data_IF_964832818182
#
_entry.id   IF_964832818182
#
_cell.length_a   1.000
_cell.length_b   1.000
_cell.length_c   1.000
_cell.angle_alpha   90.00
_cell.angle_beta   90.00
_cell.angle_gamma   90.00
#
_symmetry.space_group_name_H-M   'P 1'
#
loop_
_entity.id
_entity.type
_entity.pdbx_description
1 polymer ?
#
# COMPACT_ATOMS: atom_id res chain seq x y z
N UNK A 1 -11.31 -17.83 1.57
CA UNK A 1 -9.72 -18.98 0.82
C UNK A 1 -10.45 -19.07 -0.38
N UNK A 2 -11.41 -19.72 -0.50
CA UNK A 2 -11.75 -20.33 -1.65
C UNK A 2 -11.67 -19.49 -2.92
N UNK A 3 -12.73 -18.29 -3.03
CA UNK A 3 -12.29 -17.16 -3.74
C UNK A 3 -10.30 -17.09 -4.20
N UNK A 4 -9.56 -17.34 -3.46
CA UNK A 4 -8.21 -17.27 -4.25
C UNK A 4 -8.19 -18.11 -5.22
N UNK A 5 -8.60 -19.51 -5.15
CA UNK A 5 -8.44 -20.52 -6.55
C UNK A 5 -9.15 -19.84 -8.20
N UNK A 6 -9.89 -18.86 -7.41
CA UNK A 6 -10.31 -18.26 -9.22
C UNK A 6 -9.18 -17.10 -9.24
N UNK A 7 -8.95 -16.18 -7.99
CA UNK A 7 -8.60 -14.52 -8.28
C UNK A 7 -6.97 -15.10 -8.98
N UNK A 8 -6.40 -16.00 -8.03
CA UNK A 8 -5.07 -16.02 -8.18
C UNK A 8 -4.33 -16.45 -9.70
N UNK A 9 -5.01 -17.25 -10.53
CA UNK A 9 -4.79 -17.88 -11.51
C UNK A 9 -5.19 -16.69 -12.89
N UNK A 10 -5.69 -15.95 -12.56
CA UNK A 10 -6.36 -14.84 -13.69
C UNK A 10 -5.82 -13.47 -13.22
N UNK A 11 -4.95 -13.52 -12.02
CA UNK A 11 -4.41 -12.04 -11.48
C UNK A 11 -5.79 -11.10 -10.67
N UNK A 12 -6.64 -11.45 -10.59
CA UNK A 12 -8.26 -10.89 -10.88
C UNK A 12 -8.06 -10.09 -11.75
N UNK A 13 -8.03 -10.31 -13.26
CA UNK A 13 -7.99 -9.88 -13.96
C UNK A 13 -7.32 -8.50 -14.49
N UNK A 14 -6.54 -8.07 -13.57
CA UNK A 14 -6.04 -6.75 -13.28
C UNK A 14 -6.75 -5.92 -13.05
N UNK A 15 -7.71 -5.76 -11.75
CA UNK A 15 -8.53 -5.06 -11.18
C UNK A 15 -7.93 -4.36 -10.47
N UNK A 16 -7.85 -2.77 -10.23
CA UNK A 16 -6.68 -2.04 -9.11
C UNK A 16 -7.81 -1.82 -7.93
N UNK A 17 -8.39 -1.88 -7.90
CA UNK A 17 -9.84 -1.62 -6.71
C UNK A 17 -10.33 -2.75 -6.29
N UNK A 18 -10.73 -2.96 -5.35
CA UNK A 18 -11.61 -3.99 -4.37
C UNK A 18 -11.72 -3.55 -3.32
N UNK A 19 -13.59 -4.17 -3.55
CA UNK A 19 -14.62 -2.93 -2.54
C UNK A 19 -14.40 -4.18 -0.95
N UNK A 20 -14.61 -3.41 0.08
CA UNK A 20 -15.08 -4.23 1.22
C UNK A 20 -16.14 -3.47 2.18
N UNK A 21 -16.68 -4.42 2.56
CA UNK A 21 -18.64 -4.01 2.83
C UNK A 21 -17.93 -4.71 4.30
N UNK A 22 -19.44 -3.75 5.23
CA UNK A 22 -19.48 -4.30 6.41
C UNK A 22 -20.32 -5.73 7.01
N UNK A 23 -20.84 -5.93 5.44
CA UNK A 23 -21.74 -7.34 4.72
C UNK A 23 -22.47 -6.98 3.76
N UNK A 24 -22.05 -7.77 3.01
CA UNK A 24 -22.02 -8.12 1.35
C UNK A 24 -22.47 -9.11 1.15
N UNK A 25 -23.35 -9.81 0.50
CA UNK A 25 -23.46 -11.36 0.44
C UNK A 25 -23.07 -12.49 1.61
N UNK A 26 -23.72 -11.89 2.71
CA UNK A 26 -23.00 -12.59 4.01
C UNK A 26 -22.04 -12.99 3.98
N UNK A 27 -21.04 -12.08 3.55
CA UNK A 27 -19.55 -11.88 3.77
C UNK A 27 -19.15 -10.65 4.52
N UNK A 28 -19.13 -10.52 5.94
CA UNK A 28 -18.11 -9.84 6.34
C UNK A 28 -17.22 -9.06 6.46
N UNK A 29 -16.92 -7.90 7.04
CA UNK A 29 -16.04 -6.96 6.75
C UNK A 29 -14.38 -7.96 6.85
N UNK A 30 -14.38 -8.32 8.14
CA UNK A 30 -13.04 -9.11 8.26
C UNK A 30 -12.76 -10.25 7.15
N UNK A 31 -13.61 -10.93 6.79
CA UNK A 31 -13.60 -11.78 5.25
C UNK A 31 -13.08 -11.00 4.43
N UNK A 32 -13.59 -9.89 4.25
CA UNK A 32 -13.33 -9.23 2.62
C UNK A 32 -11.62 -8.43 2.68
N UNK A 33 -11.68 -7.78 3.92
CA UNK A 33 -9.94 -7.22 4.88
C UNK A 33 -9.31 -8.66 4.61
N UNK A 34 -9.43 -9.80 5.06
CA UNK A 34 -8.21 -10.97 4.78
C UNK A 34 -8.53 -11.39 3.57
N UNK A 35 -9.45 -11.50 3.01
CA UNK A 35 -9.09 -11.43 0.99
C UNK A 35 -8.37 -10.63 0.64
N UNK A 36 -8.23 -9.29 1.07
CA UNK A 36 -7.86 -8.25 0.58
C UNK A 36 -6.26 -8.58 0.72
N UNK A 37 -5.87 -8.87 2.02
CA UNK A 37 -4.74 -9.08 2.93
C UNK A 37 -3.65 -10.31 1.51
N UNK A 38 -4.55 -11.48 1.40
CA UNK A 38 -4.29 -12.31 1.32
C UNK A 38 -3.61 -12.29 -0.32
N UNK A 39 -4.72 -11.32 -1.10
CA UNK A 39 -3.90 -11.52 -2.58
C UNK A 39 -3.03 -10.23 -2.81
N UNK A 40 -2.74 -9.59 -1.42
CA UNK A 40 -1.34 -8.47 -1.52
C UNK A 40 -0.30 -9.76 -1.24
N UNK A 41 -0.39 -10.46 -0.36
CA UNK A 41 0.68 -11.61 0.09
C UNK A 41 0.94 -12.12 -1.43
N UNK A 42 -0.38 -13.04 -2.31
CA UNK A 42 0.25 -13.38 -3.12
C UNK A 42 0.49 -12.33 -4.30
N UNK A 43 1.02 -11.09 -4.72
CA UNK A 43 1.40 -10.55 -5.92
C UNK A 43 0.22 -10.57 -6.75
N UNK A 44 -1.03 -9.97 -6.18
CA UNK A 44 -2.11 -9.25 -6.71
C UNK A 44 -2.69 -7.67 -6.16
N UNK A 45 -1.34 -7.21 -5.86
CA UNK A 45 -1.94 -5.57 -5.15
C UNK A 45 -3.00 -4.95 -5.57
N UNK A 46 -3.68 -4.76 -5.17
CA UNK A 46 -5.39 -3.85 -5.14
C UNK A 46 -5.33 -2.76 -3.82
N UNK A 47 -5.71 -1.89 -4.37
CA UNK A 47 -6.04 -0.72 -3.48
C UNK A 47 -7.29 -1.10 -2.73
N UNK A 48 -7.91 -0.77 -1.51
CA UNK A 48 -8.79 -1.31 -0.67
C UNK A 48 -9.67 0.80 -1.03
N UNK A 49 -10.76 -0.19 -1.00
CA UNK A 49 -11.85 0.59 -1.31
C UNK A 49 -13.20 0.61 -0.47
N UNK A 50 -14.34 1.46 -0.70
CA UNK A 50 -15.64 0.97 -0.20
C UNK A 50 -16.81 1.97 -0.78
N UNK A 51 -17.82 1.27 -1.41
CA UNK A 51 -19.00 2.45 -1.54
C UNK A 51 -20.42 1.73 -1.12
N UNK A 52 -20.96 3.14 -0.74
CA UNK A 52 -22.34 2.40 0.15
C UNK A 52 -23.44 1.44 -1.07
N UNK A 53 -23.08 1.34 -1.99
CA UNK A 53 -23.85 0.37 -3.14
C UNK A 53 -25.33 0.76 -3.12
N UNK A 54 -26.03 1.93 -2.33
CA UNK A 54 -26.83 2.05 -2.24
C UNK A 54 -28.06 2.51 -3.96
N UNK A 55 -29.19 2.04 -3.97
CA UNK A 55 -29.80 1.83 -5.03
C UNK A 55 -31.25 2.56 -5.08
N UNK A 56 -31.04 3.79 -4.30
CA UNK A 56 -32.39 4.40 -4.96
C UNK A 56 -33.48 5.01 -3.73
N UNK A 57 -33.11 4.34 -2.82
CA UNK A 57 -33.18 5.11 -1.13
C UNK A 57 -32.41 6.12 -0.72
N UNK A 58 -32.72 6.61 0.25
CA UNK A 58 -32.06 7.66 1.11
C UNK A 58 -30.48 7.28 1.82
N UNK A 59 -29.71 8.13 1.97
CA UNK A 59 -28.17 7.49 2.55
C UNK A 59 -28.53 7.04 3.82
N UNK A 60 -29.61 6.38 4.46
CA UNK A 60 -29.75 5.45 5.68
C UNK A 60 -29.21 4.18 5.87
N UNK A 61 -29.34 3.97 7.05
CA UNK A 61 -28.94 2.61 7.95
C UNK A 61 -27.80 2.00 7.78
N UNK A 62 -26.99 1.01 7.55
CA UNK A 62 -25.87 0.01 7.41
C UNK A 62 -25.24 0.76 5.81
N UNK A 63 -25.39 1.20 5.36
CA UNK A 63 -24.93 1.82 3.61
C UNK A 63 -24.09 2.49 4.10
N UNK A 64 -23.47 3.41 4.91
CA UNK A 64 -22.42 4.28 5.19
C UNK A 64 -20.85 4.26 4.72
N UNK A 65 -20.61 3.04 4.02
CA UNK A 65 -19.58 2.50 3.76
C UNK A 65 -18.96 3.32 2.49
N UNK A 66 -18.03 4.22 2.53
CA UNK A 66 -17.37 5.33 1.88
C UNK A 66 -15.84 5.28 1.72
N UNK A 67 -15.77 5.27 0.19
CA UNK A 67 -13.74 5.98 0.13
C UNK A 67 -13.72 7.32 0.09
N UNK A 68 -12.53 7.93 0.94
CA UNK A 68 -12.07 9.24 0.79
C UNK A 68 -11.23 9.05 -0.17
N UNK A 69 -11.24 10.22 -1.09
CA UNK A 69 -9.55 10.54 -1.93
C UNK A 69 -8.54 11.53 -1.61
N UNK A 70 -7.08 10.82 -1.17
CA UNK A 70 -6.30 12.08 -0.79
C UNK A 70 -6.05 12.50 -2.17
N UNK A 71 -6.81 13.60 -2.34
CA UNK A 71 -6.18 14.69 -3.75
C UNK A 71 -6.06 15.60 -3.70
N UNK A 72 -4.94 16.15 -4.71
CA UNK A 72 -4.61 17.61 -4.33
C UNK A 72 -5.53 18.95 -4.82
N UNK A 73 -6.54 18.27 -5.72
CA UNK A 73 -8.12 19.07 -5.70
C UNK A 73 -9.22 17.70 -6.18
N UNK A 74 -10.17 18.81 -6.25
CA UNK A 74 -11.21 17.53 -6.89
C UNK A 74 -11.79 17.46 -7.88
N UNK A 75 -10.70 17.79 -8.74
CA UNK A 75 -10.88 17.88 -10.47
C UNK A 75 -10.66 16.05 -10.50
N UNK A 76 -11.07 16.14 -12.21
CA UNK A 76 -11.13 14.37 -12.02
C UNK A 76 -10.09 13.38 -12.37
N UNK A 77 -8.57 14.36 -12.99
CA UNK A 77 -7.33 14.06 -13.29
C UNK A 77 -6.53 14.26 -11.82
N UNK A 78 -6.87 14.61 -11.07
CA UNK A 78 -6.35 15.00 -9.63
C UNK A 78 -6.80 13.44 -8.61
N UNK A 79 -8.06 13.24 -9.10
CA UNK A 79 -8.95 12.36 -7.97
C UNK A 79 -7.99 10.73 -8.35
N UNK A 80 -8.44 10.60 -10.04
CA UNK A 80 -7.76 9.61 -10.80
C UNK A 80 -6.58 8.94 -10.41
N UNK A 81 -5.49 10.24 -10.23
CA UNK A 81 -3.92 10.16 -9.92
C UNK A 81 -4.09 9.60 -8.28
N UNK A 82 -4.75 10.22 -7.54
CA UNK A 82 -4.66 9.82 -6.09
C UNK A 82 -5.44 8.07 -6.41
N UNK A 83 -6.32 7.75 -6.97
CA UNK A 83 -6.93 6.84 -6.69
C UNK A 83 -5.58 5.61 -7.28
N UNK A 84 -5.32 5.56 -8.08
CA UNK A 84 -4.35 5.09 -8.75
C UNK A 84 -3.56 4.65 -7.67
N UNK A 85 -2.73 5.59 -7.23
CA UNK A 85 -1.36 5.33 -6.21
C UNK A 85 -2.21 5.15 -5.01
N UNK A 86 -3.18 4.04 -5.27
CA UNK A 86 -3.96 3.97 -3.75
C UNK A 86 -3.65 5.27 -2.47
N UNK A 87 -3.98 6.45 -2.85
CA UNK A 87 -3.89 7.44 -1.62
C UNK A 87 -5.10 7.60 -1.58
N UNK A 88 -6.10 6.65 -0.53
CA UNK A 88 -7.19 6.70 -0.10
C UNK A 88 -7.51 5.62 1.17
N UNK A 89 -8.43 6.17 1.76
CA UNK A 89 -8.93 5.04 2.80
C UNK A 89 -10.67 5.21 2.93
N UNK A 90 -10.89 3.74 3.62
CA UNK A 90 -12.66 3.54 3.16
C UNK A 90 -13.10 3.07 4.88
N UNK A 91 -14.37 3.39 4.91
CA UNK A 91 -14.81 3.24 6.23
C UNK A 91 -16.22 3.81 6.04
N UNK A 92 -16.47 4.17 7.52
CA UNK A 92 -18.05 4.10 7.97
C UNK A 92 -18.26 5.15 8.15
N UNK A 93 -18.86 6.56 7.49
CA UNK A 93 -19.17 7.66 7.45
C UNK A 93 -20.03 8.34 8.41
N UNK A 94 -20.62 7.62 8.84
CA UNK A 94 -21.36 8.13 10.63
C UNK A 94 -20.66 8.13 11.64
N UNK A 95 -19.24 7.67 11.55
CA UNK A 95 -18.35 7.22 12.28
C UNK A 95 -17.57 8.37 12.22
N UNK A 96 -16.89 8.41 11.32
CA UNK A 96 -15.45 8.98 11.05
C UNK A 96 -16.01 10.23 9.52
N UNK A 97 -15.49 11.29 9.98
CA UNK A 97 -15.12 12.39 8.42
C UNK A 97 -14.32 13.44 9.55
N UNK A 98 -13.31 12.94 8.56
CA UNK A 98 -11.92 13.65 8.92
C UNK A 98 -10.81 13.31 7.74
N UNK A 99 -9.59 13.61 8.53
CA UNK A 99 -8.30 12.42 7.72
C UNK A 99 -7.97 11.34 8.52
N UNK A 100 -7.60 10.45 7.89
CA UNK A 100 -6.56 8.86 8.33
C UNK A 100 -5.42 8.88 7.21
N UNK A 101 -4.80 8.53 7.35
CA UNK A 101 -3.25 8.40 6.68
C UNK A 101 -2.17 7.98 7.40
N UNK A 102 -1.17 7.48 6.49
CA UNK A 102 -0.29 7.03 7.26
C UNK A 102 0.98 7.72 6.56
N UNK A 103 2.39 7.32 6.92
CA UNK A 103 3.43 7.81 6.36
C UNK A 103 4.75 7.15 7.00
N UNK A 104 5.95 6.61 6.30
CA UNK A 104 6.65 5.51 6.64
C UNK A 104 8.09 5.92 6.15
N UNK A 105 8.47 7.10 7.18
CA UNK A 105 9.79 7.70 6.48
C UNK A 105 9.69 8.33 4.95
N UNK A 106 8.67 9.16 5.11
CA UNK A 106 7.71 10.02 3.92
C UNK A 106 7.24 9.22 2.65
N UNK A 107 7.31 7.92 2.73
CA UNK A 107 6.99 7.34 2.01
C UNK A 107 5.24 7.11 2.20
N UNK A 108 4.22 7.81 1.42
CA UNK A 108 3.18 8.21 1.48
C UNK A 108 2.15 6.43 1.72
N UNK A 109 0.75 6.46 2.65
CA UNK A 109 -0.03 5.70 2.43
C UNK A 109 -0.05 5.39 0.64
N UNK A 110 -0.25 3.91 0.26
CA UNK A 110 -0.14 3.50 -1.03
C UNK A 110 1.00 3.20 -1.52
N UNK A 111 1.87 4.13 -1.28
CA UNK A 111 3.08 3.73 -1.37
C UNK A 111 3.83 2.64 -1.60
N UNK A 112 5.23 2.29 -2.36
CA UNK A 112 6.05 0.97 -2.04
C UNK A 112 7.38 1.75 -1.04
N UNK A 113 7.64 0.71 -0.14
CA UNK A 113 8.97 1.19 0.29
C UNK A 113 10.15 0.16 0.45
N UNK A 114 11.64 0.30 -0.17
CA UNK A 114 11.97 -0.93 -0.19
C UNK A 114 12.52 -1.96 0.80
N UNK A 115 12.61 -3.16 0.97
CA UNK A 115 13.28 -3.40 2.01
C UNK A 115 14.72 -3.17 2.16
N UNK A 116 15.20 -3.38 3.76
CA UNK A 116 16.45 -2.82 3.85
C UNK A 116 16.66 -3.24 5.22
N UNK A 117 17.75 -3.27 5.82
CA UNK A 117 18.10 -3.87 7.51
C UNK A 117 17.43 -2.41 8.02
N UNK A 118 17.23 -2.62 9.02
CA UNK A 118 16.83 -1.20 10.32
C UNK A 118 14.97 -1.56 10.52
N UNK A 119 15.33 -0.18 10.89
CA UNK A 119 13.99 0.23 11.51
C UNK A 119 13.40 1.32 11.30
N UNK A 120 12.19 1.89 10.42
CA UNK A 120 11.66 3.29 10.57
C UNK A 120 10.45 3.59 11.16
N UNK A 121 10.22 5.09 10.96
CA UNK A 121 9.44 5.71 11.64
C UNK A 121 8.39 5.73 10.76
N UNK A 122 7.32 4.96 11.18
CA UNK A 122 6.05 4.83 10.51
C UNK A 122 4.89 6.20 11.72
N UNK A 123 4.39 7.00 10.69
CA UNK A 123 3.64 7.97 11.56
C UNK A 123 1.89 7.84 10.65
N UNK A 124 1.19 7.75 11.89
CA UNK A 124 -0.36 7.62 11.13
C UNK A 124 -1.03 9.32 12.00
N UNK A 125 -1.65 9.58 10.75
CA UNK A 125 -1.99 10.97 11.13
C UNK A 125 -3.71 10.74 11.03
N UNK A 126 -3.85 11.48 12.24
CA UNK A 126 -5.26 11.10 11.97
C UNK A 126 -5.92 12.02 12.86
N UNK A 127 -7.03 13.44 12.24
CA UNK A 127 -7.67 14.20 12.93
C UNK A 127 -9.53 14.61 12.18
N UNK A 128 -10.45 14.61 12.87
CA UNK A 128 -10.22 14.06 14.36
C UNK A 128 -9.58 12.76 15.05
N UNK A 129 -9.35 12.40 16.35
CA UNK A 129 -9.41 10.95 16.67
C UNK A 129 -10.87 10.75 17.29
N UNK A 130 -11.91 10.07 17.05
CA UNK A 130 -13.12 10.07 17.80
C UNK A 130 -12.73 9.78 19.47
N UNK A 131 -13.41 10.30 20.14
CA UNK A 131 -13.06 9.46 21.64
C UNK A 131 -13.88 8.30 21.70
N UNK A 132 -12.92 7.38 22.27
CA UNK A 132 -12.69 6.25 22.99
C UNK A 132 -12.62 5.47 21.26
N UNK A 133 -12.20 6.08 20.59
CA UNK A 133 -11.39 5.08 19.45
C UNK A 133 -10.34 4.82 19.61
N UNK A 134 -9.63 3.64 18.80
CA UNK A 134 -8.48 2.96 19.07
C UNK A 134 -7.65 2.71 17.57
N UNK A 135 -6.65 3.08 17.45
CA UNK A 135 -5.79 3.19 16.16
C UNK A 135 -5.29 1.30 16.60
N UNK A 136 -5.07 0.65 15.25
CA UNK A 136 -4.86 -1.10 15.42
C UNK A 136 -3.32 -0.34 14.15
N UNK A 137 -2.55 -0.94 14.43
CA UNK A 137 -1.70 -1.21 13.66
C UNK A 137 -1.78 -2.45 12.76
N UNK A 138 -1.53 -3.17 11.86
CA UNK A 138 -1.70 -4.26 11.00
C UNK A 138 -0.25 -4.21 10.16
N UNK A 139 0.96 -5.20 10.84
CA UNK A 139 1.71 -5.70 9.52
C UNK A 139 1.50 -7.14 9.21
N UNK A 140 2.29 -7.27 7.86
CA UNK A 140 1.52 -8.54 7.64
C UNK A 140 2.93 -9.25 6.45
N UNK A 141 3.46 -10.15 6.80
CA UNK A 141 4.31 -10.78 5.55
C UNK A 141 4.18 -11.19 4.25
N UNK A 142 5.14 -10.49 3.54
CA UNK A 142 4.77 -11.16 1.87
C UNK A 142 5.04 -12.29 1.64
N UNK A 143 4.54 -13.38 2.31
CA UNK A 143 4.86 -14.49 1.87
C UNK A 143 3.51 -15.54 1.41
N UNK A 144 3.53 -15.45 -0.10
CA UNK A 144 2.40 -16.71 -0.95
C UNK A 144 1.81 -17.45 0.30
N UNK A 145 0.41 -17.54 -0.50
CA UNK A 145 -0.03 -18.77 0.45
C UNK A 145 -1.36 -18.11 0.27
N UNK A 146 -1.83 -19.22 1.65
CA UNK A 146 -3.55 -18.89 1.77
C UNK A 146 -3.60 -18.84 3.29
N UNK A 147 -2.14 -18.50 3.68
CA UNK A 147 -2.25 -17.83 5.25
C UNK A 147 -1.41 -16.75 5.40
N UNK A 148 -2.01 -15.75 6.60
CA UNK A 148 -1.59 -14.45 6.11
C UNK A 148 0.06 -14.60 7.83
N UNK A 149 0.68 -14.22 7.84
CA UNK A 149 1.79 -14.02 8.59
C UNK A 149 2.02 -12.77 8.73
N UNK A 150 1.04 -12.57 10.13
CA UNK A 150 1.33 -11.41 11.13
C UNK A 150 2.33 -11.08 11.68
N UNK A 151 3.37 -10.36 11.51
CA UNK A 151 4.59 -9.53 12.42
C UNK A 151 3.68 -8.62 13.28
N UNK A 152 2.74 -7.70 13.09
CA UNK A 152 2.23 -7.22 14.11
C UNK A 152 0.53 -7.79 13.95
N UNK A 153 -0.12 -8.28 14.53
CA UNK A 153 -1.82 -8.49 14.78
C UNK A 153 -2.34 -7.39 15.50
N UNK A 154 -2.99 -6.15 14.57
CA UNK A 154 -4.12 -5.29 15.61
C UNK A 154 -3.46 -4.78 16.64
N UNK A 155 -2.01 -4.36 16.79
CA UNK A 155 -1.20 -3.84 18.11
C UNK A 155 -2.28 -3.00 18.21
N UNK A 156 -2.65 -2.22 19.10
CA UNK A 156 -2.94 -1.16 19.70
C UNK A 156 -2.14 0.14 20.06
N UNK A 157 -1.95 1.38 18.85
CA UNK A 157 -1.19 2.63 19.16
C UNK A 157 -1.17 3.92 19.63
N UNK A 158 -0.47 4.44 19.53
CA UNK A 158 -0.92 5.86 20.45
C UNK A 158 0.04 6.80 18.80
N UNK A 159 -1.02 7.62 18.17
CA UNK A 159 -1.01 8.07 17.02
C UNK A 159 -0.22 9.10 17.14
N UNK A 160 0.05 9.93 18.66
CA UNK A 160 1.09 10.68 18.66
C UNK A 160 2.27 10.41 18.58
N UNK A 161 2.82 9.26 18.76
CA UNK A 161 3.93 8.79 18.43
C UNK A 161 4.24 8.33 17.73
N UNK A 162 5.26 7.92 16.58
CA UNK A 162 5.75 7.28 15.36
C UNK A 162 6.19 5.71 16.18
N UNK A 163 5.51 4.71 15.35
CA UNK A 163 5.78 3.87 15.40
C UNK A 163 7.34 3.30 14.62
N UNK A 164 7.86 2.59 15.43
CA UNK A 164 8.92 2.09 14.69
C UNK A 164 9.03 0.84 14.13
N UNK A 165 9.01 0.65 12.64
CA UNK A 165 8.58 -1.04 11.90
C UNK A 165 9.70 -1.20 11.48
N UNK A 166 9.68 -2.77 11.67
CA UNK A 166 11.13 -3.62 10.80
C UNK A 166 10.40 -3.38 9.23
N UNK A 167 11.52 -2.66 8.79
CA UNK A 167 12.01 -2.96 7.43
C UNK A 167 12.80 -3.85 6.53
N UNK A 168 13.19 -4.83 7.01
CA UNK A 168 14.13 -6.01 6.79
C UNK A 168 13.52 -6.79 6.15
N UNK A 169 12.31 -7.23 6.08
CA UNK A 169 11.57 -8.07 5.14
C UNK A 169 10.13 -7.71 4.63
N UNK A 170 10.06 -8.16 3.27
CA UNK A 170 9.16 -7.88 2.95
C UNK A 170 8.02 -8.26 3.56
N UNK A 171 7.21 -7.16 3.53
CA UNK A 171 6.02 -7.02 4.25
C UNK A 171 4.58 -5.69 3.99
N UNK A 172 3.64 -5.73 4.70
CA UNK A 172 2.87 -4.49 4.04
C UNK A 172 2.53 -3.65 5.53
N UNK A 173 2.45 -2.71 5.76
CA UNK A 173 1.82 -2.15 6.73
C UNK A 173 0.64 -0.98 6.91
N UNK A 174 -0.58 -1.22 7.37
CA UNK A 174 -1.80 -0.40 7.48
C UNK A 174 -1.82 -0.14 8.82
N UNK A 175 -2.96 0.99 8.65
CA UNK A 175 -3.70 1.19 9.94
C UNK A 175 -5.27 1.08 9.75
N UNK A 176 -6.41 0.99 11.20
CA UNK A 176 -6.95 0.43 10.77
C UNK A 176 -8.06 1.49 12.57
N UNK A 177 -8.54 2.09 12.32
CA UNK A 177 -9.63 2.76 13.35
C UNK A 177 -10.77 2.00 13.68
N UNK A 178 -10.76 1.52 15.04
CA UNK A 178 -11.94 1.03 15.54
C UNK A 178 -12.24 1.75 16.88
N UNK A 179 -13.92 1.37 17.31
CA UNK A 179 -14.57 1.91 18.39
C UNK A 179 -13.74 0.84 19.99
N UNK A 180 -14.25 1.64 21.24
CA UNK A 180 -13.52 0.59 22.37
C UNK A 180 -14.01 -0.67 22.48
N UNK A 181 -15.63 -1.05 21.45
CA UNK A 181 -16.49 -2.05 21.50
C UNK A 181 -15.42 -3.28 20.19
N UNK A 182 -14.71 -2.55 19.59
CA UNK A 182 -14.38 -3.01 18.30
C UNK A 182 -15.25 -2.91 17.06
N UNK A 183 -15.79 -1.98 17.32
CA UNK A 183 -16.83 -1.84 15.95
C UNK A 183 -15.99 -0.76 14.94
N UNK A 184 -15.85 -1.41 13.44
CA UNK A 184 -15.08 -0.84 12.85
C UNK A 184 -15.74 0.73 11.95
N UNK A 185 -14.52 1.32 12.30
CA UNK A 185 -14.44 2.71 12.18
C UNK A 185 -14.04 3.15 10.80
N UNK A 186 -12.89 2.88 10.54
CA UNK A 186 -12.11 3.53 9.29
C UNK A 186 -10.67 2.82 8.91
N UNK A 187 -10.36 2.84 7.56
CA UNK A 187 -8.71 1.77 7.29
C UNK A 187 -8.19 2.23 6.45
N UNK A 188 -7.15 2.71 6.72
CA UNK A 188 -5.89 2.93 5.35
C UNK A 188 -5.64 2.11 4.03
N UNK A 189 -5.15 2.44 2.77
CA UNK A 189 -4.21 1.39 2.23
C UNK A 189 -3.06 0.90 2.87
N UNK A 190 -2.61 0.07 2.36
CA UNK A 190 -1.04 0.03 3.09
C UNK A 190 0.02 0.56 2.05
N UNK A 191 1.05 0.48 2.90
CA UNK A 191 1.85 0.74 2.40
C UNK A 191 3.18 -0.63 2.24
N UNK A 192 3.44 -1.02 1.31
CA UNK A 192 4.33 -2.30 0.46
C UNK A 192 5.87 -1.84 0.99
N UNK A 193 6.51 -3.00 1.66
CA UNK A 193 7.94 -3.33 2.28
C UNK A 193 8.16 -4.03 0.97
N UNK A 194 8.49 -4.18 -0.35
CA UNK A 194 9.04 -4.98 -1.15
C UNK A 194 10.26 -5.09 -1.37
N UNK A 195 11.34 -5.70 -1.86
CA UNK A 195 12.33 -6.02 -2.21
C UNK A 195 12.38 -5.30 -3.58
N UNK A 196 13.46 -4.39 -3.83
CA UNK A 196 13.22 -3.16 -4.75
C UNK A 196 14.46 -4.13 -5.91
N UNK A 197 13.06 -3.81 -6.71
CA UNK A 197 13.44 -4.45 -8.54
C UNK A 197 14.47 -3.55 -9.15
N UNK A 198 15.96 -3.52 -9.02
CA UNK A 198 17.05 -2.96 -9.54
C UNK A 198 17.27 -3.26 -10.65
N UNK A 199 17.33 -4.94 -11.47
CA UNK A 199 18.17 -5.38 -12.25
C UNK A 199 16.71 -5.13 -13.21
N UNK A 200 16.07 -3.80 -13.79
CA UNK A 200 15.00 -3.64 -14.88
C UNK A 200 15.20 -4.09 -16.61
N UNK A 201 16.71 -4.20 -16.82
CA UNK A 201 17.25 -4.84 -18.18
C UNK A 201 17.59 -6.11 -18.11
N UNK A 202 17.33 -6.65 -17.22
CA UNK A 202 17.43 -8.02 -17.13
C UNK A 202 18.44 -8.96 -17.37
N UNK A 203 19.98 -7.62 -16.98
CA UNK A 203 21.44 -8.34 -17.55
C UNK A 203 22.26 -8.85 -16.22
N UNK A 204 21.27 -9.04 -14.62
CA UNK A 204 21.53 -9.33 -13.66
C UNK A 204 23.01 -8.77 -13.15
N UNK A 205 22.71 -7.45 -13.65
CA UNK A 205 24.22 -6.51 -12.68
C UNK A 205 22.98 -4.81 -12.64
N UNK A 206 23.17 -4.88 -11.61
CA UNK A 206 22.73 -3.46 -11.05
C UNK A 206 23.91 -2.63 -11.66
N UNK A 207 23.42 -1.59 -12.77
CA UNK A 207 24.15 -0.44 -13.45
C UNK A 207 23.76 1.23 -13.70
N UNK A 208 24.14 1.82 -14.22
CA UNK A 208 23.74 2.72 -14.91
C UNK A 208 23.23 2.44 -15.92
N UNK A 209 23.08 1.51 -16.58
CA UNK A 209 21.92 0.55 -17.89
C UNK A 209 20.84 0.56 -17.14
N UNK A 210 20.70 0.13 -16.11
CA UNK A 210 19.11 0.37 -15.98
C UNK A 210 18.64 1.74 -15.67
N UNK A 211 19.64 2.65 -14.95
CA UNK A 211 19.02 3.74 -14.84
C UNK A 211 18.67 4.88 -16.64
N UNK A 212 19.67 4.32 -17.52
CA UNK A 212 19.58 4.64 -18.48
C UNK A 212 18.03 4.12 -19.55
N UNK A 213 17.77 2.40 -18.93
CA UNK A 213 16.74 2.21 -19.40
C UNK A 213 15.30 2.69 -19.25
N UNK A 214 15.17 3.03 -18.16
CA UNK A 214 13.70 3.75 -17.39
C UNK A 214 13.69 5.10 -17.81
N UNK A 215 15.21 6.49 -17.84
CA UNK A 215 15.10 7.33 -18.49
C UNK A 215 14.57 7.32 -19.78
N UNK A 216 14.97 6.43 -20.63
CA UNK A 216 14.55 6.31 -22.38
C UNK A 216 13.55 6.27 -22.53
N UNK A 217 12.67 6.04 -21.33
CA UNK A 217 11.07 5.76 -21.61
C UNK A 217 10.52 6.88 -20.90
N UNK A 218 11.57 7.50 -20.37
CA UNK A 218 10.45 9.12 -19.25
C UNK A 218 9.61 10.20 -20.14
N UNK A 219 8.19 9.94 -19.43
CA UNK A 219 7.04 10.63 -19.79
C UNK A 219 6.36 9.50 -20.99
N UNK A 220 6.57 8.59 -21.16
CA UNK A 220 5.59 7.41 -21.72
C UNK A 220 4.79 6.74 -20.69
N UNK A 221 3.51 6.71 -21.35
CA UNK A 221 2.54 6.05 -20.92
C UNK A 221 2.84 4.19 -20.76
N UNK A 222 2.57 3.75 -19.78
CA UNK A 222 3.27 2.25 -19.26
C UNK A 222 2.75 1.01 -20.20
N UNK A 223 3.75 0.83 -21.47
CA UNK A 223 2.41 -0.38 -22.55
C UNK A 223 3.17 -1.69 -21.54
N UNK A 224 2.34 -2.69 -21.64
CA UNK A 224 2.34 -4.00 -21.20
C UNK A 224 4.07 -4.65 -21.26
N UNK A 225 4.97 -4.40 -22.06
CA UNK A 225 6.47 -4.86 -22.61
C UNK A 225 7.36 -3.70 -22.11
N UNK A 226 6.93 -2.68 -21.41
CA UNK A 226 7.85 -1.61 -20.35
C UNK A 226 7.29 -1.80 -18.86
N UNK A 227 6.38 -2.60 -18.32
CA UNK A 227 6.04 -3.11 -16.97
C UNK A 227 7.07 -2.47 -15.96
N UNK A 228 7.89 -3.53 -16.49
CA UNK A 228 9.18 -3.26 -15.63
C UNK A 228 10.20 -2.07 -15.24
N UNK A 229 9.73 -1.27 -16.48
CA UNK A 229 10.06 0.12 -16.06
C UNK A 229 9.26 0.98 -15.06
N UNK A 230 8.15 0.78 -14.67
CA UNK A 230 7.17 1.69 -14.30
C UNK A 230 7.42 0.75 -12.47
N UNK A 231 8.52 1.25 -11.98
CA UNK A 231 9.14 1.14 -11.00
C UNK A 231 8.05 1.84 -10.07
N UNK A 232 7.41 2.87 -10.35
CA UNK A 232 6.40 3.37 -9.17
C UNK A 232 4.77 3.41 -10.06
N UNK A 233 4.10 2.37 -9.82
CA UNK A 233 3.29 1.67 -10.29
C UNK A 233 1.98 2.44 -10.34
N UNK A 234 2.13 3.78 -11.32
CA UNK A 234 1.09 5.14 -11.72
C UNK A 234 0.94 5.08 -13.12
N UNK A 235 1.17 4.18 -13.97
CA UNK A 235 1.01 4.20 -15.62
C UNK A 235 1.83 4.80 -16.28
N UNK A 236 3.02 5.68 -15.77
CA UNK A 236 3.54 6.83 -16.56
C UNK A 236 5.10 6.37 -15.94
N UNK A 237 6.20 6.16 -17.10
CA UNK A 237 7.19 6.36 -16.41
C UNK A 237 7.63 7.85 -16.35
N UNK A 238 7.99 8.08 -15.03
CA UNK A 238 8.42 9.68 -14.10
C UNK A 238 9.35 9.62 -13.64
N UNK A 239 9.66 10.69 -13.34
CA UNK A 239 10.77 11.34 -12.01
C UNK A 239 10.93 10.06 -10.83
N UNK A 240 9.92 9.59 -10.70
CA UNK A 240 9.94 8.81 -9.56
C UNK A 240 10.44 7.36 -9.84
N UNK A 241 9.77 6.78 -11.10
CA UNK A 241 11.00 5.65 -11.53
C UNK A 241 12.42 5.54 -11.87
N UNK A 242 12.66 6.59 -12.00
CA UNK A 242 13.92 7.64 -12.21
C UNK A 242 15.03 7.55 -10.85
N UNK A 243 14.17 8.08 -9.88
CA UNK A 243 14.83 8.57 -8.40
C UNK A 243 14.85 6.82 -7.88
N UNK A 244 13.84 6.01 -7.76
CA UNK A 244 13.70 4.81 -7.17
C UNK A 244 14.80 3.75 -7.88
N UNK A 245 15.27 3.51 -9.07
CA UNK A 245 16.26 3.30 -9.90
C UNK A 245 17.95 3.87 -9.42
N UNK A 246 17.73 5.18 -8.97
CA UNK A 246 18.78 5.60 -8.97
C UNK A 246 19.13 5.46 -7.36
N UNK A 247 18.28 4.89 -6.27
CA UNK A 247 18.54 4.34 -5.20
C UNK A 247 18.57 3.44 -5.13
N UNK A 248 18.07 2.47 -6.02
CA UNK A 248 18.50 1.30 -5.97
C UNK A 248 20.29 1.27 -6.60
N UNK A 249 20.99 2.05 -7.47
CA UNK A 249 22.48 2.08 -7.73
C UNK A 249 22.89 2.41 -6.65
N UNK A 250 22.72 3.23 -6.10
CA UNK A 250 23.12 4.13 -5.07
C UNK A 250 23.88 2.75 -3.60
N UNK A 251 22.43 2.26 -2.79
CA UNK A 251 22.75 1.16 -2.57
C UNK A 251 23.56 0.35 -2.63
N UNK A 252 23.44 -0.39 -3.84
CA UNK A 252 24.64 -1.36 -4.54
C UNK A 252 26.13 -0.92 -4.58
N UNK A 253 26.22 0.33 -4.82
CA UNK A 253 27.61 0.67 -4.86
C UNK A 253 28.09 1.07 -3.04
N UNK A 254 27.60 0.93 -2.24
CA UNK A 254 28.26 0.73 -0.85
C UNK A 254 28.21 -0.45 -0.20
N UNK A 255 28.00 -1.21 -1.02
CA UNK A 255 28.31 -3.01 -0.87
C UNK A 255 29.82 -3.23 -1.65
N UNK A 256 29.93 -2.66 -3.10
CA UNK A 256 31.19 -2.53 -3.48
C UNK A 256 32.60 -1.73 -2.88
N UNK A 257 32.21 -0.87 -2.12
CA UNK A 257 33.30 -0.26 -2.02
C UNK A 257 34.56 -0.97 -1.06
N UNK A 258 35.66 -0.71 -1.47
CA UNK A 258 36.71 -1.84 -1.35
C UNK A 258 37.25 -1.52 0.48
N UNK A 259 36.77 -2.21 1.44
CA UNK A 259 37.29 -2.10 2.77
C UNK A 259 38.85 -1.63 2.61
N UNK A 260 39.17 -0.79 2.81
CA UNK A 260 40.43 0.10 3.36
C UNK A 260 41.16 -0.48 4.14
N UNK A 261 41.68 -1.35 3.75
CA UNK A 261 42.65 -2.80 4.48
C UNK A 261 43.51 -1.50 4.94
N UNK A 262 43.33 -1.17 6.51
CA UNK A 262 44.25 -0.89 6.93
C UNK A 262 45.73 -1.37 6.97
N UNK A 263 46.83 -0.98 6.45
CA UNK A 263 47.37 -1.20 6.79
C UNK A 263 48.48 -0.52 8.17
N UNK A 264 48.30 -0.94 8.86
CA UNK A 264 49.43 -0.49 10.19
C UNK A 264 51.03 -0.88 9.50
#
# INVERSE_FOLDING_TARGET
>A
QSQLDILLPVKAWGADLVETYLLRAQVNLLNHIRLWDLLATNGVPMCGASTSDQHGAPFVGPAFWTTWIEANSPDQDSLLASMRGCRMFFGNLERFTGVFDLTLDGVPMGGVHPVQEGVLPLRVIVDPLPAGAQIKLVQVALTPGRELTYIRDHEVIDPSQPVMIDVSQPSFVRAEMWTANNQPIVFTNRIALEPLVCDVNSDQRMSIADVQAVSAKFGENVLPQFANLDLWPDGVIDLKDIMRIADCWSANRSTDAPRRETQE
#
